data_IF_317325340361
#
_entry.id   IF_317325340361
#
_cell.length_a   1.000
_cell.length_b   1.000
_cell.length_c   1.000
_cell.angle_alpha   90.00
_cell.angle_beta   90.00
_cell.angle_gamma   90.00
#
_symmetry.space_group_name_H-M   'P 1'
#
loop_
_entity.id
_entity.type
_entity.pdbx_description
1 polymer ?
#
# COMPACT_ATOMS: atom_id res chain seq x y z
N UNK A 1 11.74 -5.08 2.83
CA UNK A 1 12.09 -3.95 2.04
C UNK A 1 11.66 -2.57 1.97
N UNK A 2 12.60 -1.60 2.06
CA UNK A 2 11.57 0.20 2.42
C UNK A 2 11.60 0.90 1.15
N UNK A 3 10.13 1.33 1.41
CA UNK A 3 9.41 2.11 0.17
C UNK A 3 9.06 3.38 0.70
N UNK A 4 9.32 4.56 -0.03
CA UNK A 4 8.65 5.78 0.61
C UNK A 4 7.80 6.31 -0.78
N UNK A 5 6.60 6.91 -0.94
CA UNK A 5 6.41 7.12 -2.52
C UNK A 5 4.32 7.71 -1.94
N UNK A 6 3.85 7.66 -3.07
CA UNK A 6 2.54 8.22 -2.84
C UNK A 6 1.62 6.73 -3.22
N UNK A 7 0.50 7.07 -2.63
CA UNK A 7 -0.11 5.90 -3.60
C UNK A 7 -1.45 6.67 -4.53
N UNK A 8 -1.32 5.89 -5.18
CA UNK A 8 -1.94 6.77 -6.66
C UNK A 8 -3.71 6.02 -6.65
N UNK A 9 -4.22 5.18 -6.70
CA UNK A 9 -5.16 4.10 -6.36
C UNK A 9 -4.80 2.97 -5.16
N UNK A 10 -6.08 2.62 -4.72
CA UNK A 10 -6.08 1.72 -3.96
C UNK A 10 -7.69 0.99 -3.61
N UNK A 11 -7.43 -0.52 -4.09
CA UNK A 11 -8.35 -1.40 -4.71
C UNK A 11 -8.99 -2.28 -3.08
N UNK A 12 -10.09 -2.42 -2.68
CA UNK A 12 -10.14 -3.86 -1.88
C UNK A 12 -10.64 -4.83 -2.97
N UNK A 13 -9.78 -6.04 -2.66
CA UNK A 13 -10.14 -7.19 -3.95
C UNK A 13 -9.93 -8.28 -3.26
N UNK A 14 -10.61 -9.41 -4.07
CA UNK A 14 -10.22 -10.70 -3.21
C UNK A 14 -8.80 -11.02 -4.07
N UNK A 15 -7.93 -11.57 -3.09
CA UNK A 15 -7.20 -11.51 -3.61
C UNK A 15 -5.61 -12.51 -2.88
N UNK A 16 -5.00 -13.58 -3.41
CA UNK A 16 -5.29 -13.92 -5.23
C UNK A 16 -6.95 -14.26 -5.54
N UNK A 17 -7.58 -14.26 -6.41
CA UNK A 17 -8.83 -14.44 -6.78
C UNK A 17 -9.14 -15.99 -6.62
N UNK A 18 -10.74 -16.21 -5.71
CA UNK A 18 -11.24 -17.71 -5.16
C UNK A 18 -10.37 -18.00 -3.98
N UNK A 19 -9.89 -16.76 -2.99
CA UNK A 19 -9.26 -17.44 -1.73
C UNK A 19 -10.53 -16.98 -1.22
N UNK A 20 -11.59 -16.20 -1.23
CA UNK A 20 -12.78 -15.62 -0.28
C UNK A 20 -11.64 -14.73 0.95
N UNK A 21 -10.48 -13.91 0.67
CA UNK A 21 -9.81 -13.09 0.97
C UNK A 21 -9.84 -11.71 0.23
N UNK A 22 -10.43 -10.73 1.33
CA UNK A 22 -10.16 -9.58 0.83
C UNK A 22 -8.89 -8.85 1.22
N UNK A 23 -8.13 -8.02 -0.32
CA UNK A 23 -6.84 -7.62 0.58
C UNK A 23 -7.08 -6.30 -0.14
N UNK A 24 -6.06 -5.30 0.52
CA UNK A 24 -6.10 -3.83 -0.20
C UNK A 24 -4.90 -4.04 -1.13
N UNK A 25 -4.77 -3.65 -2.42
CA UNK A 25 -4.31 -3.42 -3.20
C UNK A 25 -3.91 -2.01 -3.76
N UNK A 26 -2.22 -1.50 -3.35
CA UNK A 26 -1.87 -0.02 -3.50
C UNK A 26 -1.11 -0.11 -4.65
N UNK A 27 -1.50 0.96 -5.40
CA UNK A 27 -0.73 1.00 -6.78
C UNK A 27 -0.14 2.50 -6.67
N UNK A 28 1.54 2.36 -6.92
CA UNK A 28 2.27 3.51 -5.81
C UNK A 28 2.96 4.04 -6.96
N UNK A 29 3.24 5.52 -6.91
CA UNK A 29 4.15 6.60 -7.33
C UNK A 29 5.43 6.85 -6.40
N UNK A 30 6.89 7.53 -7.24
CA UNK A 30 7.78 7.88 -6.62
C UNK A 30 8.37 7.05 -5.59
N UNK A 31 8.34 5.44 -5.92
CA UNK A 31 9.08 4.72 -5.33
C UNK A 31 10.29 4.16 -5.48
N UNK A 32 11.34 4.99 -6.85
CA UNK A 32 12.43 4.71 -7.38
C UNK A 32 12.69 3.80 -8.47
N UNK A 33 13.58 3.52 -9.20
CA UNK A 33 13.74 2.42 -10.02
C UNK A 33 14.09 1.23 -9.45
N UNK A 34 13.51 0.43 -10.09
CA UNK A 34 13.96 -1.36 -10.00
C UNK A 34 12.75 -1.48 -8.68
N UNK A 35 11.32 -0.82 -7.93
CA UNK A 35 11.03 -0.94 -6.99
C UNK A 35 9.80 -1.38 -7.28
N UNK A 36 8.89 -1.70 -6.35
CA UNK A 36 7.52 -2.46 -6.86
C UNK A 36 6.28 -1.25 -6.97
N UNK A 37 5.68 -0.98 -7.69
CA UNK A 37 4.74 -0.18 -8.02
C UNK A 37 3.24 -0.25 -7.96
N UNK A 38 3.64 -1.84 -7.49
CA UNK A 38 2.33 -2.57 -6.55
C UNK A 38 2.45 -2.99 -5.46
N UNK A 39 1.62 -3.21 -4.11
CA UNK A 39 2.32 -3.65 -2.88
C UNK A 39 0.28 -4.19 -2.65
N UNK A 40 0.48 -5.00 -1.73
CA UNK A 40 -0.63 -5.70 -1.00
C UNK A 40 -0.69 -5.27 0.11
N UNK A 41 -1.53 -4.93 0.60
CA UNK A 41 -1.86 -4.46 2.75
C UNK A 41 -2.75 -6.39 2.69
N UNK A 42 -2.36 -7.02 3.61
CA UNK A 42 -3.15 -8.07 4.08
C UNK A 42 -4.10 -8.22 4.59
N UNK A 43 -5.07 -8.95 4.85
CA UNK A 43 -6.62 -8.78 5.73
C UNK A 43 -6.42 -8.60 6.91
N UNK A 44 -4.80 -9.05 7.34
CA UNK A 44 -4.79 -8.97 8.82
C UNK A 44 -4.48 -7.66 9.39
N UNK A 45 -3.44 -6.88 8.67
CA UNK A 45 -3.52 -5.96 9.20
C UNK A 45 -4.72 -4.79 8.98
N UNK A 46 -5.62 -4.80 7.53
CA UNK A 46 -6.74 -4.33 7.91
C UNK A 46 -7.34 -4.21 8.56
N UNK A 47 -7.73 -5.79 9.30
CA UNK A 47 -7.97 -5.60 10.55
C UNK A 47 -7.99 -5.06 11.53
N UNK A 48 -6.30 -5.12 11.73
CA UNK A 48 -5.63 -4.36 12.77
C UNK A 48 -5.79 -2.76 12.46
N UNK A 49 -5.75 -1.75 12.12
CA UNK A 49 -5.47 -0.70 11.85
C UNK A 49 -6.64 0.26 10.69
N UNK A 50 -8.02 0.41 11.70
CA UNK A 50 -9.17 0.97 10.79
C UNK A 50 -8.77 2.32 9.96
N UNK A 51 -6.68 2.93 9.90
CA UNK A 51 -6.66 3.72 8.80
C UNK A 51 -6.53 3.57 7.53
N UNK A 52 -6.20 2.21 7.70
CA UNK A 52 -6.00 1.42 5.96
C UNK A 52 -7.58 1.21 5.70
N UNK A 53 -8.50 2.24 5.03
CA UNK A 53 -9.28 2.67 4.37
C UNK A 53 -8.97 2.70 2.97
N UNK A 54 -9.81 2.61 1.99
CA UNK A 54 -9.10 2.48 0.28
C UNK A 54 -9.43 3.93 0.36
N UNK A 55 -10.63 4.69 0.25
CA UNK A 55 -10.69 5.38 0.21
C UNK A 55 -9.91 6.92 0.85
N UNK A 56 -9.45 6.64 1.88
CA UNK A 56 -8.57 7.82 3.04
C UNK A 56 -7.47 7.58 2.44
N UNK A 57 -6.69 6.62 1.95
CA UNK A 57 -5.23 6.77 1.76
C UNK A 57 -4.74 7.07 0.46
N UNK A 58 -5.71 7.02 -0.53
CA UNK A 58 -5.71 7.50 -1.98
C UNK A 58 -5.27 9.25 -1.91
N UNK A 59 -4.01 9.57 -2.70
CA UNK A 59 -3.27 10.80 -2.50
C UNK A 59 -2.32 10.64 -1.54
N UNK A 60 -2.46 10.12 -0.61
CA UNK A 60 -1.23 9.38 0.73
C UNK A 60 0.16 9.13 0.01
N UNK A 61 1.02 10.68 0.94
CA UNK A 61 2.46 10.18 0.90
C UNK A 61 2.49 8.96 2.16
N UNK A 62 3.14 7.93 1.73
CA UNK A 62 3.64 6.58 2.83
C UNK A 62 4.52 6.19 3.00
N UNK A 63 5.25 5.70 3.76
CA UNK A 63 6.24 4.68 4.08
C UNK A 63 5.67 3.39 4.60
N UNK A 64 6.52 2.29 4.01
CA UNK A 64 6.38 0.80 4.18
C UNK A 64 7.12 -0.19 4.07
N UNK A 65 7.09 -0.96 4.82
CA UNK A 65 7.73 -2.20 4.82
C UNK A 65 7.35 -3.16 3.79
N UNK A 66 7.97 -3.81 3.20
CA UNK A 66 7.16 -4.75 2.45
C UNK A 66 8.09 -5.84 1.97
N UNK A 67 7.56 -6.90 1.51
CA UNK A 67 8.37 -8.34 1.40
C UNK A 67 7.73 -8.96 0.28
N UNK A 68 8.72 -10.10 -0.69
CA UNK A 68 7.47 -10.33 -1.81
C UNK A 68 7.66 -11.76 -1.26
N UNK A 69 6.01 -12.13 -1.14
CA UNK A 69 6.01 -13.45 -1.11
C UNK A 69 6.01 -14.69 -1.97
N UNK A 70 5.54 -16.02 -1.83
CA UNK A 70 5.75 -16.96 -2.04
C UNK A 70 5.10 -17.22 -3.45
N UNK A 71 4.03 -16.13 -3.96
CA UNK A 71 3.48 -16.03 -5.16
C UNK A 71 4.26 -14.98 -5.52
N UNK A 72 5.25 -14.49 -5.51
CA UNK A 72 5.77 -13.31 -6.22
C UNK A 72 5.37 -11.94 -5.89
N UNK A 73 4.06 -11.46 -5.16
CA UNK A 73 3.68 -10.45 -4.72
C UNK A 73 4.40 -9.88 -3.36
N UNK A 74 3.99 -8.21 -3.72
CA UNK A 74 4.53 -7.45 -2.44
C UNK A 74 3.70 -7.33 -1.39
N UNK A 75 4.05 -7.78 -0.57
CA UNK A 75 2.86 -7.88 0.60
C UNK A 75 3.23 -7.05 1.78
N UNK A 76 3.01 -5.94 2.17
CA UNK A 76 2.99 -5.42 3.23
C UNK A 76 2.95 -5.87 4.79
N UNK A 77 4.43 -5.58 5.31
CA UNK A 77 4.42 -6.48 6.62
C UNK A 77 4.09 -5.00 7.75
N UNK A 78 4.68 -3.58 7.53
CA UNK A 78 4.09 -2.47 8.25
C UNK A 78 3.73 -0.95 6.74
N UNK A 79 3.01 -0.29 7.07
CA UNK A 79 2.75 0.77 6.59
C UNK A 79 2.34 1.88 7.09
N UNK A 80 2.84 3.26 7.18
CA UNK A 80 1.76 4.54 7.81
C UNK A 80 2.32 5.35 6.03
N UNK A 81 0.89 6.34 7.02
CA UNK A 81 0.62 7.42 6.09
C UNK A 81 0.61 8.94 6.36
N UNK A 82 1.48 9.54 5.83
CA UNK A 82 1.53 11.22 6.09
C UNK A 82 -0.32 11.87 6.83
N UNK A 83 -0.53 12.24 7.35
CA UNK A 83 -1.36 13.10 8.13
C UNK A 83 -2.10 14.07 7.70
N UNK A 84 -2.18 13.50 6.30
CA UNK A 84 -2.45 14.86 5.74
C UNK A 84 -2.23 16.12 5.02
N UNK A 85 -0.73 16.38 5.71
CA UNK A 85 0.53 17.04 5.41
C UNK A 85 0.92 17.22 3.92
N UNK A 86 0.44 17.24 3.18
CA UNK A 86 1.17 17.00 1.41
C UNK A 86 1.96 17.51 1.37
N UNK A 87 3.10 16.34 1.37
CA UNK A 87 4.28 16.67 0.67
C UNK A 87 4.28 17.46 -1.06
N UNK A 88 3.70 18.50 -0.80
CA UNK A 88 4.01 19.52 -2.20
C UNK A 88 4.97 20.19 -1.48
N UNK A 89 6.08 19.96 -2.22
CA UNK A 89 7.57 21.15 -2.24
C UNK A 89 7.19 22.28 -3.37
N UNK A 90 6.89 23.75 -3.54
CA UNK A 90 6.49 24.64 -4.07
C UNK A 90 7.89 25.02 -4.32
N UNK A 91 8.02 23.95 -5.36
CA UNK A 91 9.55 24.76 -6.63
C UNK A 91 9.63 24.50 -7.97
#
# INVERSE_FOLDING_TARGET
MQLRGIVMSAVLDENPPGSDRIELTLWLQGVGPGKPRRIVVPYDLLLSDPSLDAESVQGHGFEAEVEQDTGGRWVVAAIGFADGRVLRDPG
#
